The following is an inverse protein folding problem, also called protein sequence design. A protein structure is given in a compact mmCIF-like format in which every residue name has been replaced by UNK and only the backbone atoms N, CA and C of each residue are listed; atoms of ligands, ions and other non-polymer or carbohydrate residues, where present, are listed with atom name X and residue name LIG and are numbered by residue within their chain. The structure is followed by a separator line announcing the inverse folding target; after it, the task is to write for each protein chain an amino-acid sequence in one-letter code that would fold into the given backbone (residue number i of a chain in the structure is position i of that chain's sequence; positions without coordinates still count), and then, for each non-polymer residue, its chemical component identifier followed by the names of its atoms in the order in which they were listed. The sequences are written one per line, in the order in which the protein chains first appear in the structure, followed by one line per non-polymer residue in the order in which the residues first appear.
data_IF_673857832195
#
_entry.id   IF_673857832195
#
_cell.length_a   1.000
_cell.length_b   1.000
_cell.length_c   1.000
_cell.angle_alpha   90.00
_cell.angle_beta   90.00
_cell.angle_gamma   90.00
#
_symmetry.space_group_name_H-M   'P 1'
#
loop_
_entity.id
_entity.type
_entity.pdbx_description
1 polymer ?
#
# COMPACT_ATOMS: atom_id res chain seq x y z
N UNK A 1 0.23 -2.62 19.18
CA UNK A 1 1.21 -3.50 18.07
C UNK A 1 2.15 -2.45 18.04
N UNK A 2 3.22 -2.91 17.58
CA UNK A 2 4.28 -1.79 17.45
C UNK A 2 4.21 -1.84 16.09
N UNK A 3 4.15 -0.46 15.28
CA UNK A 3 4.22 0.13 14.15
C UNK A 3 5.78 -0.04 14.08
N UNK A 4 6.55 -0.34 13.12
CA UNK A 4 8.10 -0.02 12.09
C UNK A 4 8.01 0.90 11.20
N UNK A 5 8.13 2.16 11.27
CA UNK A 5 8.89 3.14 10.81
C UNK A 5 10.34 2.91 10.34
N UNK A 6 11.02 2.55 10.86
CA UNK A 6 12.47 2.16 10.97
C UNK A 6 13.24 1.14 9.65
N UNK A 7 12.05 0.64 9.27
CA UNK A 7 12.81 -0.90 8.34
C UNK A 7 12.65 0.14 7.10
N UNK A 8 13.86 0.05 6.16
CA UNK A 8 14.14 0.58 4.72
C UNK A 8 13.38 -0.54 3.81
N UNK A 9 12.35 -0.52 3.33
CA UNK A 9 12.10 -1.00 2.44
C UNK A 9 11.92 -0.82 0.77
N UNK A 10 12.94 -1.26 -0.27
CA UNK A 10 13.00 -1.34 -1.71
C UNK A 10 12.61 -0.64 -2.27
N UNK A 11 11.89 0.06 -2.88
CA UNK A 11 10.86 0.13 -4.37
C UNK A 11 11.42 0.78 -5.11
N UNK A 12 12.83 0.24 -5.78
CA UNK A 12 13.22 0.31 -7.22
C UNK A 12 12.54 -0.79 -7.54
N UNK A 13 12.43 -1.08 -9.00
CA UNK A 13 12.17 -1.95 -9.99
C UNK A 13 10.95 -2.30 -10.06
N UNK A 14 9.95 -1.66 -9.05
CA UNK A 14 8.75 -2.41 -8.65
C UNK A 14 7.51 -1.17 -9.72
N UNK A 15 7.94 -0.52 -10.36
CA UNK A 15 7.21 0.18 -11.45
C UNK A 15 6.79 1.49 -9.91
N UNK A 16 7.48 1.92 -9.37
CA UNK A 16 7.29 2.93 -8.46
C UNK A 16 7.05 4.43 -9.18
N UNK A 17 6.12 4.97 -9.08
CA UNK A 17 6.27 6.42 -9.73
C UNK A 17 7.47 7.65 -9.03
N UNK A 18 7.74 7.52 -7.63
CA UNK A 18 8.72 7.83 -7.02
C UNK A 18 10.09 7.69 -7.21
N UNK A 19 10.06 6.19 -7.33
CA UNK A 19 11.59 5.49 -7.07
C UNK A 19 11.90 5.08 -8.86
N UNK A 20 11.39 5.00 -9.53
CA UNK A 20 11.85 4.37 -10.90
C UNK A 20 11.95 5.50 -11.81
N UNK A 21 11.30 6.41 -11.47
CA UNK A 21 11.07 7.91 -12.27
C UNK A 21 12.48 9.02 -12.23
N UNK A 22 13.08 8.28 -10.89
CA UNK A 22 14.31 9.21 -10.83
C UNK A 22 15.70 8.49 -11.51
N UNK A 23 15.57 9.07 -12.86
CA UNK A 23 16.80 8.67 -14.14
C UNK A 23 17.82 9.08 -13.72
N UNK A 24 17.90 9.60 -13.04
CA UNK A 24 19.77 9.98 -12.40
C UNK A 24 20.44 9.26 -11.68
N UNK A 25 21.73 9.28 -11.48
CA UNK A 25 22.07 8.56 -10.23
C UNK A 25 22.14 9.39 -9.17
N UNK A 26 22.06 8.92 -8.00
CA UNK A 26 22.37 9.46 -6.91
C UNK A 26 21.12 10.20 -6.26
N UNK A 27 19.41 10.21 -6.72
CA UNK A 27 18.28 10.55 -6.15
C UNK A 27 17.89 10.37 -5.46
N UNK A 28 17.66 11.27 -4.50
CA UNK A 28 16.97 11.16 -3.61
C UNK A 28 15.39 11.49 -3.55
N UNK A 29 14.35 10.71 -3.65
CA UNK A 29 13.24 11.40 -4.19
C UNK A 29 12.23 12.02 -2.78
N UNK A 30 12.01 13.17 -3.14
CA UNK A 30 10.68 13.54 -1.77
C UNK A 30 10.14 14.26 -2.78
N UNK A 31 9.58 14.39 -3.76
CA UNK A 31 8.23 14.68 -4.41
C UNK A 31 6.97 14.26 -4.51
N UNK A 32 6.62 13.23 -4.81
CA UNK A 32 5.23 12.47 -4.96
C UNK A 32 5.14 12.00 -3.31
N UNK A 33 3.65 12.35 -3.48
CA UNK A 33 2.72 12.12 -1.90
C UNK A 33 2.12 10.78 -1.49
N UNK A 34 3.41 10.16 -1.70
CA UNK A 34 3.30 8.65 -1.29
C UNK A 34 4.51 8.48 -0.54
N UNK A 35 4.53 7.28 0.82
CA UNK A 35 5.52 7.15 1.46
C UNK A 35 6.24 5.86 1.51
N UNK A 36 7.44 5.84 2.05
CA UNK A 36 8.45 4.58 1.90
C UNK A 36 8.40 3.65 3.37
N UNK A 37 7.09 3.45 3.61
CA UNK A 37 6.48 3.05 5.03
C UNK A 37 5.80 1.61 4.38
N UNK A 38 5.76 0.33 5.35
CA UNK A 38 5.13 -0.63 4.87
C UNK A 38 3.84 0.07 5.90
N UNK A 39 3.01 -0.85 4.44
CA UNK A 39 1.42 -0.08 5.09
C UNK A 39 1.08 -1.08 5.97
N UNK A 40 0.03 -0.18 6.46
CA UNK A 40 -0.51 -0.61 8.05
C UNK A 40 -0.96 -2.30 8.06
N UNK A 41 -0.95 -3.50 9.44
CA UNK A 41 -0.87 -4.77 8.73
C UNK A 41 -2.14 -5.05 8.88
N UNK A 42 -3.06 -4.14 9.03
CA UNK A 42 -4.51 -4.32 9.06
C UNK A 42 -5.21 -4.82 7.41
N UNK A 43 -4.61 -3.67 6.71
CA UNK A 43 -4.82 -3.44 5.55
C UNK A 43 -4.05 -4.69 4.90
N UNK A 44 -2.79 -5.01 4.91
CA UNK A 44 -1.95 -6.12 4.44
C UNK A 44 -2.89 -7.49 4.77
N UNK A 45 -3.49 -7.80 5.73
CA UNK A 45 -4.19 -8.85 6.57
C UNK A 45 -5.59 -9.10 5.60
N UNK A 46 -6.04 -7.98 5.52
CA UNK A 46 -7.86 -7.89 4.42
C UNK A 46 -7.03 -8.14 3.19
N UNK A 47 -6.12 -7.63 2.51
CA UNK A 47 -5.58 -8.07 1.12
C UNK A 47 -5.43 -9.47 0.79
N UNK A 48 -4.61 -10.23 1.62
CA UNK A 48 -4.56 -11.21 1.79
C UNK A 48 -5.28 -12.54 2.18
N UNK A 49 -6.29 -11.80 3.13
CA UNK A 49 -7.10 -13.07 3.13
C UNK A 49 -8.54 -12.94 1.98
N UNK A 50 -8.82 -11.52 1.39
CA UNK A 50 -9.44 -11.50 0.03
C UNK A 50 -8.72 -12.38 -1.27
N UNK A 51 -7.59 -12.46 -1.21
CA UNK A 51 -6.95 -12.93 -2.36
C UNK A 51 -7.00 -14.71 -1.98
N UNK A 52 -6.86 -14.69 -0.92
CA UNK A 52 -7.11 -16.40 -0.25
C UNK A 52 -8.43 -16.87 -0.54
N UNK A 53 -9.27 -16.37 -1.10
CA UNK A 53 -11.14 -16.85 -0.91
C UNK A 53 -11.02 -17.09 -2.92
N UNK A 54 -9.60 -16.95 -3.49
CA UNK A 54 -9.49 -17.21 -4.72
C UNK A 54 -10.50 -16.92 -5.83
N UNK A 55 -11.86 -16.28 -5.32
CA UNK A 55 -13.16 -15.70 -6.42
C UNK A 55 -12.69 -14.09 -6.80
N UNK A 56 -12.24 -13.51 -7.50
CA UNK A 56 -12.46 -11.91 -7.68
C UNK A 56 -13.60 -11.27 -8.68
N UNK A 57 -15.03 -12.02 -8.95
CA UNK A 57 -15.97 -11.48 -9.54
C UNK A 57 -16.84 -10.55 -9.00
N UNK A 58 -18.06 -10.37 -9.49
CA UNK A 58 -18.54 -9.24 -8.72
C UNK A 58 -18.76 -9.05 -7.42
N UNK A 59 -18.73 -7.99 -7.05
CA UNK A 59 -18.87 -7.57 -5.61
C UNK A 59 -19.86 -6.80 -4.80
N UNK A 60 -20.83 -6.28 -4.44
CA UNK A 60 -21.76 -5.68 -4.17
C UNK A 60 -20.90 -5.15 -2.44
N UNK A 61 -20.92 -3.35 -2.32
CA UNK A 61 -20.16 -3.05 -1.60
C UNK A 61 -21.05 -3.34 -0.05
N UNK A 62 -19.92 -3.45 1.09
CA UNK A 62 -21.13 -3.67 2.07
C UNK A 62 -21.16 -2.90 3.24
N UNK A 63 -22.09 -3.10 4.27
CA UNK A 63 -22.28 -2.18 4.62
C UNK A 63 -21.41 -1.74 6.01
N UNK A 64 -20.49 -2.19 6.16
CA UNK A 64 -19.40 -1.96 6.86
C UNK A 64 -18.44 -0.87 6.01
N UNK A 65 -18.58 -0.74 5.05
CA UNK A 65 -17.68 0.10 4.39
C UNK A 65 -17.95 1.52 4.87
N UNK A 66 -19.58 1.93 4.28
CA UNK A 66 -20.48 3.02 4.85
C UNK A 66 -20.59 3.33 6.52
N UNK A 67 -20.46 2.17 7.26
CA UNK A 67 -20.15 2.74 8.60
C UNK A 67 -18.49 2.83 8.84
N UNK A 68 -17.26 2.41 7.85
CA UNK A 68 -16.07 3.14 8.03
C UNK A 68 -16.21 4.60 7.98
N UNK A 69 -16.75 4.60 6.91
CA UNK A 69 -16.46 6.14 5.79
C UNK A 69 -16.88 7.54 6.28
N UNK A 70 -18.69 6.91 6.59
CA UNK A 70 -19.50 8.22 6.76
C UNK A 70 -20.08 8.43 8.25
N UNK A 71 -19.95 7.32 9.09
CA UNK A 71 -19.87 7.74 10.31
C UNK A 71 -21.45 7.62 11.03
#
# INVERSE_FOLDING_TARGET
MKYNFDEIVSRHHTNSYKWDSATLPDILPMWVADMDFRTAPAIIRALQQRVQHGIFGYTRVPDEYYSAVVG
#
